data_IF_497965902141
#
_entry.id   IF_497965902141
#
_cell.length_a   1.000
_cell.length_b   1.000
_cell.length_c   1.000
_cell.angle_alpha   90.00
_cell.angle_beta   90.00
_cell.angle_gamma   90.00
#
_symmetry.space_group_name_H-M   'P 1'
#
loop_
_entity.id
_entity.type
_entity.pdbx_description
1 polymer ?
#
# COMPACT_ATOMS: atom_id res chain seq x y z
N UNK A 1 -4.99 8.54 -21.63
CA UNK A 1 -5.61 9.91 -22.14
C UNK A 1 -7.21 9.56 -22.66
N UNK A 2 -7.52 8.58 -23.06
CA UNK A 2 -9.17 8.30 -23.77
C UNK A 2 -10.28 8.88 -22.91
N UNK A 3 -10.01 8.41 -21.43
CA UNK A 3 -11.21 8.33 -20.54
C UNK A 3 -10.98 9.97 -19.80
N UNK A 4 -9.97 10.53 -20.52
CA UNK A 4 -9.96 12.07 -19.27
C UNK A 4 -10.30 13.55 -19.98
N UNK A 5 -11.56 13.02 -21.14
CA UNK A 5 -11.80 13.88 -22.31
C UNK A 5 -14.18 13.77 -21.89
N UNK A 6 -14.06 13.16 -20.84
CA UNK A 6 -15.43 13.22 -20.42
C UNK A 6 -16.40 13.90 -19.19
N UNK A 7 -15.23 15.11 -19.29
CA UNK A 7 -16.36 16.05 -18.06
C UNK A 7 -15.67 16.17 -16.79
N UNK A 8 -16.19 14.88 -15.74
CA UNK A 8 -16.17 14.98 -14.33
C UNK A 8 -15.30 13.32 -14.47
N UNK A 9 -14.44 13.19 -13.82
CA UNK A 9 -13.48 12.51 -13.42
C UNK A 9 -13.14 12.06 -11.66
N UNK A 10 -13.18 11.12 -11.57
CA UNK A 10 -13.07 10.52 -10.11
C UNK A 10 -11.41 10.81 -9.77
N UNK A 11 -10.90 11.51 -9.21
CA UNK A 11 -9.44 11.85 -9.31
C UNK A 11 -8.85 11.04 -8.25
N UNK A 12 -9.49 10.41 -7.56
CA UNK A 12 -9.19 9.77 -6.64
C UNK A 12 -8.25 8.40 -6.50
N UNK A 13 -8.44 7.25 -7.39
CA UNK A 13 -7.41 6.82 -7.77
C UNK A 13 -5.96 7.10 -8.87
N UNK A 14 -6.46 8.28 -9.12
CA UNK A 14 -5.19 8.51 -9.85
C UNK A 14 -3.67 9.10 -8.97
N UNK A 15 -4.47 9.85 -8.14
CA UNK A 15 -3.80 10.67 -7.40
C UNK A 15 -3.02 9.42 -6.24
N UNK A 16 -3.42 8.34 -5.78
CA UNK A 16 -3.31 7.26 -4.70
C UNK A 16 -2.25 6.67 -5.73
N UNK A 17 -2.66 6.31 -7.11
CA UNK A 17 -1.54 5.83 -7.73
C UNK A 17 -0.07 6.43 -7.90
N UNK A 18 -0.27 7.61 -8.20
CA UNK A 18 0.90 8.87 -7.99
C UNK A 18 1.61 9.00 -7.19
N UNK A 19 1.36 9.14 -5.71
CA UNK A 19 1.33 8.81 -4.78
C UNK A 19 2.35 7.59 -3.87
N UNK A 20 1.19 6.84 -4.76
CA UNK A 20 2.30 4.88 -4.48
C UNK A 20 3.39 5.21 -5.51
N UNK A 21 3.56 5.64 -6.44
CA UNK A 21 4.78 5.24 -7.30
C UNK A 21 5.90 6.31 -6.71
N UNK A 22 5.75 7.99 -6.39
CA UNK A 22 6.73 8.69 -5.93
C UNK A 22 6.88 7.94 -4.22
N UNK A 23 6.24 7.50 -3.77
CA UNK A 23 6.92 6.74 -2.29
C UNK A 23 7.73 5.52 -2.87
N UNK A 24 7.18 4.59 -3.55
CA UNK A 24 8.19 3.46 -4.39
C UNK A 24 9.74 3.95 -5.02
N UNK A 25 9.85 5.25 -5.60
CA UNK A 25 10.80 5.39 -6.51
C UNK A 25 11.49 6.29 -4.82
N UNK A 26 11.08 7.20 -4.29
CA UNK A 26 11.67 7.60 -3.08
C UNK A 26 12.20 7.02 -2.40
N UNK A 27 11.51 6.54 -1.13
CA UNK A 27 12.04 5.57 0.14
C UNK A 27 11.91 4.18 -0.88
N UNK A 28 11.80 3.40 -1.49
CA UNK A 28 12.31 1.87 -2.09
C UNK A 28 13.32 1.78 -2.94
N UNK A 29 13.67 2.82 -3.66
CA UNK A 29 14.39 2.82 -4.82
C UNK A 29 14.06 2.37 -6.06
N UNK A 30 12.67 2.12 -6.39
CA UNK A 30 12.18 0.85 -6.84
C UNK A 30 11.09 1.64 -8.11
N UNK A 31 11.40 1.38 -8.89
CA UNK A 31 10.36 2.11 -9.96
C UNK A 31 9.13 1.00 -10.18
N UNK A 32 7.13 1.34 -10.01
CA UNK A 32 6.56 0.25 -10.39
C UNK A 32 5.82 0.95 -11.70
N UNK A 33 5.77 1.94 -11.96
CA UNK A 33 4.66 3.10 -12.64
C UNK A 33 3.63 2.62 -12.77
N UNK A 34 2.88 2.21 -11.62
CA UNK A 34 1.90 1.62 -11.42
C UNK A 34 0.29 2.13 -12.00
N UNK A 35 0.70 3.66 -11.88
CA UNK A 35 -0.34 5.17 -12.35
C UNK A 35 -0.37 4.37 -14.21
N UNK A 36 0.70 4.05 -14.76
CA UNK A 36 0.39 4.19 -16.15
C UNK A 36 -0.14 2.82 -16.23
N UNK A 37 0.33 1.45 -15.79
CA UNK A 37 -0.28 0.22 -15.90
C UNK A 37 -1.69 0.08 -15.60
N UNK A 38 -1.92 0.93 -14.27
CA UNK A 38 -3.34 0.81 -14.04
C UNK A 38 -4.31 1.84 -14.65
N UNK A 39 -4.32 2.77 -15.62
CA UNK A 39 -5.41 3.30 -15.95
C UNK A 39 -6.38 3.75 -15.51
N UNK A 40 -6.41 4.19 -14.15
CA UNK A 40 -7.72 4.38 -13.52
C UNK A 40 -7.91 3.66 -12.64
N UNK A 41 -7.54 2.17 -12.69
CA UNK A 41 -7.92 1.16 -11.51
C UNK A 41 -7.30 1.70 -10.21
N UNK A 42 -7.42 1.51 -9.28
CA UNK A 42 -6.18 1.45 -8.03
C UNK A 42 -5.40 0.34 -7.60
N UNK A 43 -4.63 0.95 -7.08
CA UNK A 43 -3.47 -0.30 -6.44
C UNK A 43 -3.55 -0.77 -5.66
N UNK A 44 -3.76 -2.15 -5.85
CA UNK A 44 -3.73 -3.00 -4.43
C UNK A 44 -2.78 -2.83 -3.08
N UNK A 45 -1.77 -2.12 -3.29
CA UNK A 45 -1.05 -1.70 -2.55
C UNK A 45 -1.73 -0.19 -1.58
N UNK A 46 -1.94 0.21 -2.65
CA UNK A 46 -2.26 1.64 -2.35
C UNK A 46 -3.99 1.42 -1.67
N UNK A 47 -4.49 0.59 -2.32
CA UNK A 47 -5.60 -0.13 -1.53
C UNK A 47 -5.65 -0.46 -0.07
N UNK A 48 -4.54 -1.24 0.01
CA UNK A 48 -4.19 -2.03 1.47
C UNK A 48 -3.87 -1.04 2.42
N UNK A 49 -3.47 0.63 2.50
CA UNK A 49 -2.80 1.27 2.95
C UNK A 49 -3.86 2.20 3.29
N UNK A 50 -4.94 2.10 2.75
CA UNK A 50 -6.39 3.14 2.94
C UNK A 50 -7.16 2.22 3.68
N UNK A 51 -7.18 0.97 3.65
CA UNK A 51 -8.18 0.11 4.47
C UNK A 51 -7.51 -0.24 5.90
N UNK A 52 -5.61 -0.50 5.95
CA UNK A 52 -5.37 -0.50 7.14
C UNK A 52 -5.30 0.77 8.03
N UNK A 53 -5.21 2.01 7.40
CA UNK A 53 -5.41 3.63 7.93
C UNK A 53 -6.84 3.78 8.29
N UNK A 54 -7.55 2.88 7.77
CA UNK A 54 -9.32 3.08 8.29
C UNK A 54 -9.35 2.04 9.26
N UNK A 55 -8.82 0.73 9.19
CA UNK A 55 -8.88 0.06 10.67
C UNK A 55 -8.42 0.79 11.36
N UNK A 56 -7.24 1.20 11.63
CA UNK A 56 -6.35 2.03 12.66
C UNK A 56 -7.55 3.06 13.30
N UNK A 57 -8.39 3.74 12.67
CA UNK A 57 -9.22 5.35 12.52
C UNK A 57 -10.18 4.34 13.73
N UNK A 58 -10.55 2.94 13.16
CA UNK A 58 -11.84 2.73 13.69
C UNK A 58 -11.38 1.89 14.91
N UNK A 59 -10.26 1.50 15.12
CA UNK A 59 -9.48 1.11 16.91
C UNK A 59 -9.27 2.37 18.19
N UNK A 60 -8.93 3.25 17.12
CA UNK A 60 -8.60 4.72 17.86
C UNK A 60 -10.01 4.83 18.70
N UNK A 61 -11.16 4.40 17.97
CA UNK A 61 -12.50 5.38 18.73
C UNK A 61 -13.32 4.36 18.96
N UNK A 62 -12.67 2.91 19.26
CA UNK A 62 -13.19 1.69 20.00
C UNK A 62 -12.34 1.07 20.78
N UNK A 63 -12.59 1.84 22.21
CA UNK A 63 -11.66 1.41 23.61
C UNK A 63 -11.37 -0.09 23.71
N UNK A 64 -12.47 -0.57 23.45
CA UNK A 64 -12.88 -1.85 23.78
C UNK A 64 -12.29 -2.99 23.04
N UNK A 65 -11.65 -2.73 21.82
CA UNK A 65 -11.02 -3.13 21.00
C UNK A 65 -8.91 -2.75 21.12
N UNK A 66 -9.20 -2.44 22.77
CA UNK A 66 -7.33 -1.40 22.34
C UNK A 66 -6.37 -3.15 23.31
N UNK A 67 -7.16 -4.07 23.65
CA UNK A 67 -6.40 -5.07 23.89
C UNK A 67 -5.93 -5.77 22.67
N UNK A 68 -4.90 -6.16 22.51
CA UNK A 68 -4.37 -6.80 21.07
C UNK A 68 -5.27 -8.01 21.07
N UNK A 69 -5.39 -9.03 21.57
CA UNK A 69 -6.06 -10.13 21.72
C UNK A 69 -7.34 -10.16 21.51
N UNK A 70 -8.66 -8.92 21.95
CA UNK A 70 -9.69 -8.52 21.66
C UNK A 70 -9.47 -8.40 20.21
N UNK A 71 -8.57 -7.72 19.66
CA UNK A 71 -8.89 -7.25 18.64
C UNK A 71 -8.69 -8.28 17.19
N UNK A 72 -7.15 -8.66 17.60
CA UNK A 72 -7.18 -9.92 16.30
C UNK A 72 -7.92 -10.96 16.18
N UNK A 73 -9.05 -11.14 17.04
CA UNK A 73 -9.95 -12.21 17.48
C UNK A 73 -11.55 -11.49 16.22
N UNK A 74 -11.57 -10.22 15.87
CA UNK A 74 -12.08 -8.80 14.95
C UNK A 74 -12.04 -9.44 13.90
N UNK A 75 -12.76 -9.77 13.78
CA UNK A 75 -13.12 -9.28 11.54
C UNK A 75 -11.61 -8.32 10.87
N UNK A 76 -12.15 -7.23 11.73
CA UNK A 76 -11.30 -5.88 11.22
C UNK A 76 -9.69 -6.47 11.56
N UNK A 77 -9.39 -6.86 12.74
CA UNK A 77 -8.01 -7.40 13.27
C UNK A 77 -7.57 -8.27 12.42
N UNK A 78 -8.92 -9.69 11.94
CA UNK A 78 -8.12 -10.54 10.78
C UNK A 78 -7.41 -9.85 9.21
N UNK A 79 -8.41 -8.79 9.07
CA UNK A 79 -7.94 -8.31 7.93
C UNK A 79 -6.59 -7.19 8.02
N UNK A 80 -6.54 -6.78 8.98
CA UNK A 80 -5.51 -5.90 9.01
C UNK A 80 -4.06 -6.91 8.80
N UNK A 81 -4.32 -7.79 9.92
CA UNK A 81 -3.19 -8.91 10.20
C UNK A 81 -2.78 -9.48 8.33
N UNK A 82 -3.70 -9.59 7.83
CA UNK A 82 -3.45 -10.08 6.13
C UNK A 82 -3.10 -8.93 5.43
N UNK A 83 -3.61 -7.39 5.32
CA UNK A 83 -2.79 -6.23 4.91
C UNK A 83 -1.69 -6.09 5.12
N UNK A 84 -1.25 -6.14 6.49
CA UNK A 84 0.12 -6.23 7.58
C UNK A 84 1.04 -7.43 6.72
N UNK A 85 0.51 -8.51 6.69
CA UNK A 85 1.37 -9.57 6.24
C UNK A 85 1.88 -9.30 4.72
N UNK A 86 1.02 -9.21 3.68
CA UNK A 86 1.26 -8.56 2.52
C UNK A 86 2.17 -7.04 2.73
N UNK A 87 2.21 -6.94 3.44
CA UNK A 87 3.18 -5.02 2.91
C UNK A 87 5.00 -5.41 3.77
N UNK A 88 4.62 -6.36 4.62
CA UNK A 88 5.49 -7.05 4.95
C UNK A 88 6.16 -7.51 4.39
N UNK A 89 6.15 -8.21 3.27
CA UNK A 89 6.17 -9.40 2.20
C UNK A 89 6.75 -8.34 1.17
N UNK A 90 6.59 -7.42 0.70
CA UNK A 90 6.59 -6.63 -0.54
C UNK A 90 7.79 -5.73 0.11
N UNK A 91 7.66 -5.54 1.58
CA UNK A 91 9.60 -4.52 1.29
C UNK A 91 10.48 -5.58 2.00
N UNK A 92 10.18 -6.88 2.59
CA UNK A 92 11.19 -7.76 2.35
C UNK A 92 11.67 -8.06 1.06
N UNK A 93 10.99 -7.95 0.31
CA UNK A 93 11.67 -8.17 -1.46
C UNK A 93 12.34 -7.19 -1.49
N UNK A 94 11.74 -6.42 -1.04
CA UNK A 94 12.64 -4.84 -1.82
C UNK A 94 13.67 -4.91 -1.06
N UNK A 95 14.22 -5.36 0.08
CA UNK A 95 15.54 -5.26 0.71
C UNK A 95 16.18 -6.55 0.30
N UNK A 96 15.62 -6.91 0.21
CA UNK A 96 16.32 -8.74 -0.93
C UNK A 96 17.02 -8.14 -1.75
N UNK A 97 16.48 -7.46 -2.61
CA UNK A 97 16.35 -7.10 -4.01
C UNK A 97 17.83 -6.03 -3.96
N UNK A 98 17.83 -5.34 -2.76
CA UNK A 98 18.86 -3.96 -2.68
C UNK A 98 19.79 -4.85 -1.81
N UNK A 99 19.85 -5.93 -1.21
CA UNK A 99 20.81 -6.32 -0.57
C UNK A 99 21.77 -7.20 -1.57
N UNK A 100 21.09 -7.79 -2.94
CA UNK A 100 22.02 -8.51 -3.70
C UNK A 100 22.06 -7.46 -4.50
N UNK A 101 22.03 -6.00 -4.78
CA UNK A 101 22.47 -5.51 -5.98
C UNK A 101 24.01 -4.84 -5.55
N UNK A 102 23.71 -4.69 -3.88
CA UNK A 102 24.98 -4.36 -3.33
C UNK A 102 25.91 -5.59 -3.63
N UNK A 103 25.75 -6.49 -3.60
CA UNK A 103 26.63 -7.89 -3.44
C UNK A 103 27.36 -8.25 -4.74
N UNK A 104 26.30 -7.84 -6.02
CA UNK A 104 26.40 -7.63 -7.37
C UNK A 104 27.86 -6.55 -7.63
N UNK A 105 27.73 -5.00 -7.24
CA UNK A 105 28.61 -3.80 -6.91
C UNK A 105 30.07 -4.32 -6.06
N UNK A 106 30.21 -5.22 -5.10
CA UNK A 106 31.68 -5.58 -4.15
C UNK A 106 32.19 -6.94 -5.13
N UNK A 107 31.73 -7.16 -6.36
CA UNK A 107 32.70 -8.03 -6.88
C UNK A 107 32.96 -7.78 -8.08
#
# INVERSE_FOLDING_TARGET
ESEMDKGIIDAYPYLLNCVTDIMFGTLLSTERNEQVQLKGSRSYFAHCIVEIATICLFRIFKPWLYPDTMFTLSSKGRLHDKYKGFFIKVLKQVIERKRNERKLEQK
#
